data_IF_954492940427
#
_entry.id   IF_954492940427
#
_cell.length_a   1.000
_cell.length_b   1.000
_cell.length_c   1.000
_cell.angle_alpha   90.00
_cell.angle_beta   90.00
_cell.angle_gamma   90.00
#
_symmetry.space_group_name_H-M   'P 1'
#
loop_
_entity.id
_entity.type
_entity.pdbx_description
1 polymer ?
#
# COMPACT_ATOMS: atom_id res chain seq x y z
N UNK A 1 -0.50 -16.87 47.49
CA UNK A 1 -0.75 -18.64 48.15
C UNK A 1 -2.49 -18.84 47.60
N UNK A 2 -2.81 -20.18 46.71
CA UNK A 2 -3.73 -20.64 46.94
C UNK A 2 -3.60 -21.62 45.80
N UNK A 3 -3.94 -22.79 46.29
CA UNK A 3 -3.60 -24.36 45.63
C UNK A 3 -4.10 -24.82 45.19
N UNK A 4 -3.52 -25.78 44.68
CA UNK A 4 -4.03 -26.90 43.21
C UNK A 4 -4.82 -27.47 43.18
N UNK A 5 -6.26 -28.13 42.25
CA UNK A 5 -6.74 -29.47 42.21
C UNK A 5 -6.46 -29.81 41.08
N UNK A 6 -5.64 -30.58 40.69
CA UNK A 6 -5.70 -32.23 39.75
C UNK A 6 -6.89 -32.98 39.86
N UNK A 7 -7.30 -33.20 38.42
CA UNK A 7 -8.01 -34.32 38.38
C UNK A 7 -8.06 -34.81 36.99
N UNK A 8 -7.39 -36.25 36.72
CA UNK A 8 -7.00 -37.26 35.39
C UNK A 8 -8.38 -37.94 35.35
N UNK A 9 -9.08 -37.75 34.30
CA UNK A 9 -9.96 -39.10 33.45
C UNK A 9 -9.28 -38.70 31.80
N UNK A 10 -8.47 -40.23 31.54
CA UNK A 10 -8.80 -40.47 30.30
C UNK A 10 -10.03 -40.96 30.25
N UNK A 11 -10.48 -41.03 28.71
CA UNK A 11 -11.57 -42.43 28.02
C UNK A 11 -11.46 -42.06 26.56
N UNK A 12 -10.97 -43.04 25.76
CA UNK A 12 -11.17 -43.18 24.35
C UNK A 12 -12.35 -43.83 23.91
N UNK A 13 -12.93 -43.40 22.63
CA UNK A 13 -13.86 -44.38 21.87
C UNK A 13 -13.45 -43.49 20.20
N UNK A 14 -13.04 -44.32 19.22
CA UNK A 14 -13.27 -44.64 18.04
C UNK A 14 -14.40 -44.30 17.16
N UNK A 15 -14.34 -43.59 16.07
CA UNK A 15 -14.82 -44.15 14.64
C UNK A 15 -14.78 -43.67 13.37
N UNK A 16 -13.75 -43.98 12.44
CA UNK A 16 -14.11 -43.91 11.69
C UNK A 16 -15.43 -44.03 10.61
N UNK A 17 -15.45 -43.09 9.83
CA UNK A 17 -16.78 -43.07 9.01
C UNK A 17 -16.33 -42.57 7.78
N UNK A 18 -16.27 -43.24 6.68
CA UNK A 18 -16.31 -42.90 5.14
C UNK A 18 -17.91 -43.13 4.67
N UNK A 19 -17.66 -42.61 2.90
CA UNK A 19 -18.20 -42.49 2.00
C UNK A 19 -19.17 -41.65 2.14
N UNK A 20 -19.87 -41.50 0.76
CA UNK A 20 -19.28 -41.17 -0.93
C UNK A 20 -19.53 -40.22 -1.58
N UNK A 21 -18.50 -40.13 -3.22
CA UNK A 21 -19.16 -39.60 -4.10
C UNK A 21 -20.30 -39.77 -4.44
N UNK A 22 -21.00 -38.67 -5.17
CA UNK A 22 -22.34 -39.28 -6.36
C UNK A 22 -22.07 -38.69 -7.14
N UNK A 23 -21.77 -38.56 -8.41
CA UNK A 23 -21.88 -37.65 -9.71
C UNK A 23 -23.30 -38.76 -10.26
N UNK A 24 -24.33 -37.45 -10.75
CA UNK A 24 -25.55 -38.44 -11.77
C UNK A 24 -25.93 -37.09 -12.72
N UNK A 25 -25.50 -37.32 -13.69
CA UNK A 25 -25.90 -36.36 -14.97
C UNK A 25 -27.07 -36.75 -15.90
N UNK A 26 -27.05 -36.15 -16.71
CA UNK A 26 -28.37 -35.83 -17.98
C UNK A 26 -29.52 -34.97 -17.33
N UNK A 27 -30.54 -34.68 -18.36
CA UNK A 27 -30.44 -34.23 -20.02
C UNK A 27 -30.90 -33.18 -20.67
N UNK A 28 -30.58 -33.30 -21.56
CA UNK A 28 -31.05 -32.43 -22.91
C UNK A 28 -30.27 -32.74 -24.36
N UNK A 29 -30.44 -33.06 -25.66
CA UNK A 29 -30.00 -33.52 -26.67
C UNK A 29 -30.01 -33.08 -27.72
N UNK A 30 -28.99 -32.77 -28.28
CA UNK A 30 -28.97 -32.36 -30.44
C UNK A 30 -27.36 -32.84 -30.64
N UNK A 31 -27.47 -33.66 -31.08
CA UNK A 31 -27.23 -34.34 -32.93
C UNK A 31 -26.05 -32.97 -33.21
N UNK A 32 -24.44 -33.91 -33.60
CA UNK A 32 -23.58 -34.52 -34.64
C UNK A 32 -22.22 -34.76 -34.89
N UNK A 33 -22.22 -36.08 -35.85
CA UNK A 33 -20.67 -36.13 -35.95
C UNK A 33 -19.52 -35.86 -36.57
N UNK A 34 -18.18 -36.21 -36.48
CA UNK A 34 -17.21 -36.66 -37.51
C UNK A 34 -15.96 -35.55 -37.58
N UNK A 35 -15.02 -35.60 -37.10
CA UNK A 35 -13.78 -36.02 -37.37
C UNK A 35 -13.08 -34.94 -38.73
N UNK A 36 -11.90 -34.63 -38.24
CA UNK A 36 -10.90 -34.23 -39.69
C UNK A 36 -10.18 -33.13 -38.90
N UNK A 37 -8.79 -33.07 -38.83
CA UNK A 37 -7.58 -31.81 -38.62
C UNK A 37 -7.34 -30.70 -39.32
N UNK A 38 -6.72 -29.93 -38.81
CA UNK A 38 -5.66 -29.08 -39.26
C UNK A 38 -5.54 -27.45 -39.19
N UNK A 39 -4.68 -26.74 -38.52
CA UNK A 39 -3.99 -25.59 -38.45
C UNK A 39 -4.68 -24.15 -37.98
N UNK A 40 -3.48 -23.90 -37.38
CA UNK A 40 -3.78 -21.98 -37.36
C UNK A 40 -4.94 -21.51 -36.35
N UNK A 41 -3.75 -20.43 -35.08
CA UNK A 41 -4.25 -18.85 -34.95
C UNK A 41 -5.36 -18.52 -34.09
N UNK A 42 -5.40 -18.34 -33.81
CA UNK A 42 -5.73 -16.56 -32.72
C UNK A 42 -6.61 -16.91 -31.48
N UNK A 43 -6.44 -16.84 -29.96
CA UNK A 43 -6.23 -15.08 -29.61
C UNK A 43 -7.59 -14.41 -29.32
N UNK A 44 -8.07 -14.32 -28.18
CA UNK A 44 -8.50 -12.94 -27.21
C UNK A 44 -10.33 -13.52 -27.43
N UNK A 45 -11.02 -13.06 -26.29
CA UNK A 45 -10.84 -12.65 -24.77
C UNK A 45 -12.41 -11.78 -24.82
N UNK A 46 -12.65 -11.05 -23.53
CA UNK A 46 -13.23 -10.21 -23.10
C UNK A 46 -15.01 -10.53 -22.80
N UNK A 47 -15.46 -10.78 -21.56
CA UNK A 47 -16.42 -9.61 -21.45
C UNK A 47 -16.18 -9.28 -19.87
N UNK A 48 -15.41 -8.24 -19.56
CA UNK A 48 -15.34 -6.61 -20.19
C UNK A 48 -17.53 -6.35 -20.45
N UNK A 49 -17.93 -6.12 -19.02
CA UNK A 49 -18.40 -4.76 -18.30
C UNK A 49 -17.47 -3.61 -18.20
N UNK A 50 -16.90 -2.74 -19.36
CA UNK A 50 -17.70 -1.31 -19.92
C UNK A 50 -17.88 -0.62 -18.46
N UNK A 51 -16.50 0.51 -18.88
CA UNK A 51 -16.68 1.32 -18.07
C UNK A 51 -15.47 1.35 -16.73
N UNK A 52 -14.29 1.34 -17.38
CA UNK A 52 -13.32 1.57 -16.22
C UNK A 52 -12.41 3.44 -16.82
N UNK A 53 -13.37 3.59 -16.87
CA UNK A 53 -12.95 5.27 -16.37
C UNK A 53 -12.29 5.31 -15.56
N UNK A 54 -10.72 5.92 -15.98
CA UNK A 54 -9.96 6.03 -14.68
C UNK A 54 -9.81 6.66 -13.63
N UNK A 55 -10.59 5.96 -12.84
CA UNK A 55 -11.03 6.56 -11.12
C UNK A 55 -10.12 7.05 -10.83
N UNK A 56 -9.89 8.41 -11.14
CA UNK A 56 -8.33 9.10 -10.32
C UNK A 56 -8.50 8.96 -8.69
N UNK A 57 -9.87 8.46 -7.94
CA UNK A 57 -10.36 8.69 -6.91
C UNK A 57 -9.94 7.37 -6.28
N UNK A 58 -9.23 6.37 -6.82
CA UNK A 58 -8.54 4.77 -6.61
C UNK A 58 -7.25 4.99 -5.96
N UNK A 59 -6.41 4.33 -5.59
CA UNK A 59 -5.04 3.98 -5.75
C UNK A 59 -4.66 3.72 -6.82
N UNK A 60 -3.09 3.62 -7.51
CA UNK A 60 -2.99 4.03 -8.61
C UNK A 60 -1.22 3.47 -8.30
N UNK A 61 -0.93 2.85 -9.89
CA UNK A 61 0.96 2.27 -10.01
C UNK A 61 0.87 0.81 -9.15
N UNK A 62 2.08 0.59 -10.04
CA UNK A 62 2.72 -0.56 -10.05
C UNK A 62 2.80 -0.99 -8.87
N UNK A 63 3.53 -0.38 -8.11
CA UNK A 63 3.97 -0.62 -6.31
C UNK A 63 2.54 -1.03 -5.54
N UNK A 64 1.54 -0.38 -6.33
CA UNK A 64 0.19 -0.57 -5.56
C UNK A 64 -0.07 -2.24 -4.98
N UNK A 65 0.69 -3.10 -5.46
CA UNK A 65 0.45 -4.33 -5.33
C UNK A 65 1.18 -5.05 -3.71
N UNK A 66 2.23 -4.69 -3.52
CA UNK A 66 2.89 -4.53 -1.99
C UNK A 66 1.90 -4.20 -1.41
N UNK A 67 1.09 -3.40 -1.45
CA UNK A 67 -0.01 -3.28 -0.30
C UNK A 67 -0.77 -4.73 -0.37
N UNK A 68 -1.23 -4.75 1.17
CA UNK A 68 -1.88 -5.70 1.32
C UNK A 68 -3.34 -5.58 1.15
N UNK A 69 -4.12 -6.69 0.08
CA UNK A 69 -5.38 -6.23 -0.08
C UNK A 69 -6.60 -6.46 1.03
N UNK A 70 -6.02 -6.94 1.58
CA UNK A 70 -7.18 -6.94 2.99
C UNK A 70 -6.30 -7.00 4.46
N UNK A 71 -7.02 -6.66 5.07
CA UNK A 71 -6.84 -5.95 6.58
C UNK A 71 -6.74 -4.40 6.99
N UNK A 72 -5.87 -4.20 8.21
CA UNK A 72 -5.67 -3.32 8.39
C UNK A 72 -4.65 -2.44 8.08
N UNK A 73 -3.88 -3.00 7.29
CA UNK A 73 -2.59 -2.65 5.89
C UNK A 73 -3.16 -2.28 4.86
N UNK A 74 -4.44 -2.72 4.15
CA UNK A 74 -5.10 -2.02 2.90
C UNK A 74 -5.51 -1.11 2.71
N UNK A 75 -5.90 -0.52 1.69
CA UNK A 75 -6.11 0.66 1.26
C UNK A 75 -7.71 1.19 2.20
N UNK A 76 -9.08 -0.18 2.12
CA UNK A 76 -9.91 0.23 3.03
C UNK A 76 -9.55 0.04 4.20
N UNK A 77 -8.72 -0.28 4.93
CA UNK A 77 -7.99 -0.38 6.56
C UNK A 77 -7.72 1.05 7.12
N UNK A 78 -6.29 1.42 5.79
CA UNK A 78 -5.53 2.61 6.08
C UNK A 78 -6.50 4.14 5.87
N UNK A 79 -7.80 4.14 5.28
CA UNK A 79 -8.92 4.76 5.17
C UNK A 79 -9.44 4.87 6.42
N UNK A 80 -9.52 4.08 7.56
CA UNK A 80 -10.19 4.16 8.67
C UNK A 80 -9.12 4.59 9.35
N UNK A 81 -8.03 4.48 9.26
CA UNK A 81 -7.02 4.81 10.31
C UNK A 81 -6.40 6.56 10.35
N UNK A 82 -5.66 6.93 11.23
CA UNK A 82 -4.77 8.07 11.43
C UNK A 82 -3.38 7.86 10.54
N UNK A 83 -2.74 8.49 9.42
CA UNK A 83 -1.88 8.24 8.79
C UNK A 83 -0.54 7.60 9.14
N UNK A 84 -0.47 7.90 10.38
CA UNK A 84 0.74 7.39 11.40
C UNK A 84 0.32 5.60 11.79
N UNK A 85 -0.70 5.20 11.89
CA UNK A 85 -1.43 4.41 12.20
C UNK A 85 -1.34 3.46 11.31
N UNK A 86 -2.06 4.15 10.27
CA UNK A 86 -1.75 3.25 8.97
C UNK A 86 -1.14 2.64 7.79
N UNK A 87 0.07 3.69 8.20
CA UNK A 87 1.64 3.57 8.05
C UNK A 87 2.00 2.37 9.04
N UNK A 88 1.87 2.03 10.16
CA UNK A 88 2.33 1.39 11.20
C UNK A 88 1.74 -0.10 10.50
N UNK A 89 1.05 -0.58 10.28
CA UNK A 89 -0.23 -1.60 9.41
C UNK A 89 1.05 -2.48 8.02
N UNK A 90 1.74 -1.15 7.75
CA UNK A 90 2.16 -1.32 6.58
C UNK A 90 3.43 -2.15 6.59
N UNK A 91 3.78 -3.22 6.03
CA UNK A 91 5.57 -3.31 6.42
C UNK A 91 6.33 -3.04 5.45
N UNK A 92 5.83 -2.73 4.22
CA UNK A 92 6.30 -1.82 3.21
C UNK A 92 6.72 -0.46 3.90
N UNK A 93 6.49 -0.03 5.19
CA UNK A 93 6.62 1.05 5.44
C UNK A 93 7.05 1.20 6.87
N UNK A 94 7.48 0.18 7.13
CA UNK A 94 8.02 0.11 8.80
C UNK A 94 9.70 0.59 9.23
N UNK A 95 10.37 1.22 8.09
CA UNK A 95 11.23 2.09 8.34
C UNK A 95 11.26 3.75 9.13
N UNK A 96 10.07 3.96 7.78
CA UNK A 96 9.08 5.21 7.95
C UNK A 96 8.68 5.19 9.41
N UNK A 97 7.90 4.30 10.16
CA UNK A 97 7.05 4.57 11.40
C UNK A 97 8.17 4.83 12.08
N UNK A 98 9.15 3.71 12.14
CA UNK A 98 10.53 3.81 13.25
C UNK A 98 11.02 5.05 13.51
N UNK A 99 10.94 5.76 12.22
CA UNK A 99 11.87 7.26 12.23
C UNK A 99 10.45 8.15 12.49
N UNK A 100 9.30 8.69 12.27
CA UNK A 100 8.72 9.10 12.64
C UNK A 100 8.30 9.21 14.38
N UNK A 101 8.31 7.81 14.59
CA UNK A 101 8.62 7.36 16.48
C UNK A 101 9.54 8.08 16.88
N UNK A 102 10.76 7.78 16.39
CA UNK A 102 12.27 8.40 16.50
C UNK A 102 12.19 10.21 17.11
N UNK A 103 10.86 10.75 15.68
CA UNK A 103 11.02 12.35 15.27
C UNK A 103 10.20 12.56 16.48
N UNK A 104 8.88 11.67 17.09
CA UNK A 104 8.27 12.29 17.90
C UNK A 104 6.77 12.92 16.61
N UNK A 105 6.63 12.47 15.84
CA UNK A 105 5.90 13.16 14.41
C UNK A 105 4.51 12.55 14.60
N UNK A 106 4.27 11.36 15.01
CA UNK A 106 3.09 10.73 15.36
C UNK A 106 2.19 11.27 15.77
N UNK A 107 1.71 11.87 16.97
CA UNK A 107 0.90 12.77 17.16
C UNK A 107 0.80 13.72 16.52
N UNK A 108 1.43 14.72 16.03
CA UNK A 108 1.33 15.96 14.49
C UNK A 108 0.57 15.02 13.61
N UNK A 109 1.55 14.03 13.21
CA UNK A 109 0.87 13.70 11.81
C UNK A 109 -0.98 13.06 12.29
N UNK A 110 -1.01 12.75 12.95
CA UNK A 110 -2.70 12.14 13.58
C UNK A 110 -3.05 13.25 13.87
N UNK A 111 -3.09 14.34 14.23
CA UNK A 111 -3.77 15.46 14.23
C UNK A 111 -4.30 16.30 13.18
N UNK A 112 -3.18 16.38 12.30
CA UNK A 112 -2.90 17.13 11.15
C UNK A 112 -4.27 16.30 10.12
N UNK A 113 -5.17 17.61 9.44
CA UNK A 113 -5.90 17.17 8.59
C UNK A 113 -5.94 17.43 7.43
N UNK A 114 -6.38 16.58 6.11
CA UNK A 114 -6.27 17.01 4.89
C UNK A 114 -5.16 17.70 4.65
N UNK A 115 -3.71 16.21 4.61
CA UNK A 115 -2.43 16.61 4.09
C UNK A 115 -2.13 15.53 3.51
N UNK A 116 -0.82 15.80 2.54
CA UNK A 116 -0.36 14.86 1.32
C UNK A 116 1.05 13.91 2.28
N UNK A 117 0.98 12.91 2.04
CA UNK A 117 2.12 12.37 3.04
C UNK A 117 2.89 11.62 1.73
N UNK A 118 4.25 11.83 1.63
CA UNK A 118 5.37 11.14 0.23
C UNK A 118 5.48 9.84 1.01
N UNK A 119 5.40 8.84 1.68
CA UNK A 119 6.00 7.89 2.01
C UNK A 119 6.83 6.24 1.05
N UNK A 120 8.43 7.14 1.78
CA UNK A 120 9.28 5.94 1.13
C UNK A 120 9.08 4.73 1.51
N UNK A 121 9.28 3.78 0.86
CA UNK A 121 9.34 2.58 1.12
C UNK A 121 10.70 2.07 1.72
N UNK A 122 10.70 0.81 2.07
CA UNK A 122 11.61 0.65 2.87
C UNK A 122 13.18 0.21 1.74
N UNK A 123 12.63 -0.23 0.42
CA UNK A 123 13.99 -0.37 -0.56
C UNK A 123 14.36 1.30 -0.93
N UNK A 124 13.30 2.38 -0.67
CA UNK A 124 13.43 3.82 -0.71
C UNK A 124 14.90 3.67 0.08
N UNK A 125 14.86 3.50 1.71
CA UNK A 125 15.68 3.99 2.28
C UNK A 125 16.97 2.71 2.14
N UNK A 126 16.31 1.93 1.86
CA UNK A 126 17.64 0.75 1.37
C UNK A 126 18.75 1.59 0.23
N UNK A 127 18.21 2.53 -0.74
CA UNK A 127 19.34 2.83 -1.63
C UNK A 127 20.01 4.03 -0.58
N UNK A 128 19.67 4.38 0.05
CA UNK A 128 20.79 5.27 1.06
C UNK A 128 21.81 4.48 1.80
N UNK A 129 22.76 5.01 1.55
CA UNK A 129 24.05 4.48 2.76
C UNK A 129 23.60 4.06 4.02
N UNK A 130 23.45 3.03 4.93
CA UNK A 130 23.38 2.34 6.06
C UNK A 130 23.83 4.06 7.35
N UNK A 131 25.33 4.17 6.85
CA UNK A 131 26.21 5.25 7.54
C UNK A 131 25.62 6.92 7.81
N UNK A 132 24.95 6.71 6.50
CA UNK A 132 23.82 8.42 6.32
C UNK A 132 22.43 8.31 7.28
N UNK A 133 21.86 6.74 6.93
CA UNK A 133 20.60 6.72 7.65
C UNK A 133 20.78 6.61 8.77
N UNK A 134 21.82 5.77 9.38
CA UNK A 134 21.96 5.93 10.92
C UNK A 134 22.57 7.34 11.57
N UNK A 135 23.25 8.38 10.65
CA UNK A 135 23.27 9.82 10.94
C UNK A 135 22.03 10.42 11.17
N UNK A 136 21.23 10.33 10.14
CA UNK A 136 19.87 11.12 9.82
C UNK A 136 18.94 10.13 10.96
N UNK A 137 18.68 9.34 11.63
CA UNK A 137 17.88 8.62 12.44
C UNK A 137 18.68 8.79 13.48
N UNK A 138 19.95 9.35 13.65
CA UNK A 138 20.18 9.86 15.57
C UNK A 138 20.51 11.41 15.72
N UNK A 139 20.42 11.68 14.53
CA UNK A 139 19.84 13.65 14.72
C UNK A 139 18.27 13.17 14.23
N UNK A 140 17.97 14.19 15.21
CA UNK A 140 16.11 14.39 15.63
C UNK A 140 15.94 15.46 15.11
N UNK A 141 16.80 16.70 14.84
CA UNK A 141 16.14 17.72 14.07
C UNK A 141 16.60 17.78 12.86
N UNK A 142 17.62 17.11 12.39
CA UNK A 142 17.47 16.38 10.68
C UNK A 142 16.74 15.56 10.11
N UNK A 143 16.00 14.42 11.22
CA UNK A 143 14.72 13.65 10.73
C UNK A 143 13.88 14.61 10.68
N UNK A 144 13.28 15.11 11.32
CA UNK A 144 12.42 15.98 11.85
C UNK A 144 12.32 17.11 10.20
N UNK A 145 12.93 17.62 10.24
CA UNK A 145 13.49 18.18 8.62
C UNK A 145 12.87 17.45 7.63
N UNK A 146 13.18 16.71 7.84
CA UNK A 146 13.00 15.53 6.27
C UNK A 146 11.77 15.24 6.10
N UNK A 147 11.05 14.34 7.55
CA UNK A 147 10.01 13.78 7.76
C UNK A 147 8.86 15.17 7.43
N UNK A 148 8.81 16.34 7.58
CA UNK A 148 8.25 17.27 7.23
C UNK A 148 8.26 17.31 6.14
N UNK A 149 9.30 17.54 5.54
CA UNK A 149 9.56 17.47 4.00
C UNK A 149 8.77 16.83 3.07
N UNK A 150 8.51 15.64 3.12
CA UNK A 150 7.44 14.57 3.02
C UNK A 150 6.10 14.84 3.28
N UNK A 151 5.72 15.97 4.06
CA UNK A 151 4.60 16.30 3.89
C UNK A 151 4.23 17.58 3.44
N UNK A 152 2.99 17.54 3.14
CA UNK A 152 2.26 18.95 1.91
C UNK A 152 1.27 19.16 3.17
N UNK A 153 0.86 20.36 3.64
CA UNK A 153 0.00 20.54 4.17
C UNK A 153 -1.65 20.51 3.29
N UNK A 154 -1.32 20.31 2.68
CA UNK A 154 -2.38 20.14 1.66
C UNK A 154 -3.17 19.05 1.09
N UNK A 155 -4.05 18.68 0.91
CA UNK A 155 -4.49 17.12 -0.05
C UNK A 155 -4.71 17.38 -1.26
N UNK A 156 -3.22 16.77 -2.16
CA UNK A 156 -3.33 16.59 -3.41
C UNK A 156 -4.05 15.22 -4.31
N UNK A 157 -4.95 15.87 -5.17
CA UNK A 157 -5.54 15.11 -6.08
C UNK A 157 -4.43 14.87 -7.20
N UNK A 158 -4.52 13.42 -7.71
CA UNK A 158 -3.76 13.15 -8.82
C UNK A 158 -3.23 13.71 -10.12
N UNK A 159 -4.16 14.07 -10.52
CA UNK A 159 -4.76 15.34 -11.41
C UNK A 159 -3.19 16.45 -11.24
N UNK A 160 -2.85 16.99 -10.23
CA UNK A 160 -2.01 18.35 -9.36
C UNK A 160 -0.89 17.83 -9.39
N UNK A 161 -0.55 16.66 -9.55
CA UNK A 161 0.69 16.20 -9.54
C UNK A 161 1.19 16.27 -11.18
N UNK A 162 0.39 16.56 -11.67
CA UNK A 162 1.48 16.45 -13.39
C UNK A 162 2.18 17.30 -13.62
N UNK A 163 1.92 18.66 -12.69
CA UNK A 163 2.65 19.66 -12.87
C UNK A 163 2.14 20.76 -12.11
N UNK A 164 2.47 20.05 -10.62
CA UNK A 164 2.47 20.47 -9.32
C UNK A 164 3.57 21.19 -8.92
N UNK A 165 3.47 22.29 -7.57
CA UNK A 165 4.75 22.85 -6.62
C UNK A 165 4.16 22.98 -5.81
N UNK A 166 4.51 22.63 -4.64
CA UNK A 166 3.73 22.64 -2.99
C UNK A 166 4.74 23.12 -1.96
N UNK A 167 3.95 23.65 -1.23
CA UNK A 167 5.05 23.70 0.00
C UNK A 167 4.81 23.23 0.99
N UNK A 168 6.01 22.45 1.33
CA UNK A 168 6.12 21.14 2.84
C UNK A 168 5.46 21.67 3.90
N UNK A 169 5.97 21.10 4.86
CA UNK A 169 5.52 21.69 6.31
C UNK A 169 7.23 21.75 6.60
N UNK A 170 8.00 21.48 5.87
CA UNK A 170 9.70 22.05 6.12
C UNK A 170 9.85 23.55 5.83
N UNK A 171 8.39 24.05 4.99
CA UNK A 171 8.88 25.26 4.32
C UNK A 171 9.76 25.30 3.02
N UNK A 172 10.41 23.77 2.34
CA UNK A 172 11.05 23.50 1.33
C UNK A 172 10.07 23.27 0.29
N UNK A 173 10.34 23.73 -1.05
CA UNK A 173 9.40 23.47 -1.92
C UNK A 173 9.68 21.74 -2.91
N UNK A 174 8.20 21.32 -3.35
CA UNK A 174 8.63 20.21 -3.73
C UNK A 174 7.78 20.10 -4.68
N UNK A 175 8.55 19.85 -6.16
CA UNK A 175 7.81 20.01 -7.36
C UNK A 175 7.39 18.53 -7.64
N UNK A 176 6.61 17.96 -8.27
CA UNK A 176 5.70 17.14 -8.97
C UNK A 176 5.80 17.04 -10.70
N UNK A 177 6.05 16.22 -11.01
CA UNK A 177 6.19 16.12 -13.02
C UNK A 177 5.68 14.55 -13.37
N UNK A 178 4.94 14.38 -14.23
CA UNK A 178 3.95 13.42 -14.75
C UNK A 178 3.17 13.47 -15.37
N UNK A 179 2.81 11.90 -15.87
CA UNK A 179 1.40 11.76 -16.79
C UNK A 179 0.71 10.31 -16.53
N UNK A 180 -0.17 10.16 -17.13
CA UNK A 180 -1.02 8.99 -17.01
C UNK A 180 -0.63 7.94 -16.06
N UNK A 181 -1.27 8.45 -14.85
CA UNK A 181 -0.44 7.80 -13.55
C UNK A 181 0.61 7.35 -13.18
N UNK A 182 1.90 7.83 -13.82
CA UNK A 182 3.23 7.79 -13.57
C UNK A 182 3.45 9.45 -13.08
N UNK A 183 3.92 9.26 -11.78
CA UNK A 183 4.18 11.02 -11.04
C UNK A 183 5.67 10.72 -10.38
N UNK A 184 6.66 12.01 -10.86
CA UNK A 184 8.10 11.62 -10.26
C UNK A 184 8.06 12.81 -9.24
N UNK A 185 8.67 13.29 -8.00
CA UNK A 185 8.55 13.84 -7.38
C UNK A 185 10.21 14.30 -6.97
N UNK A 186 10.42 15.44 -7.08
CA UNK A 186 12.00 16.36 -7.31
C UNK A 186 12.50 15.60 -9.06
N UNK A 187 11.92 15.29 -9.48
CA UNK A 187 12.28 15.03 -10.51
C UNK A 187 13.24 13.18 -10.41
N UNK A 188 13.38 12.56 -9.18
CA UNK A 188 14.14 11.89 -8.34
C UNK A 188 13.27 10.75 -7.82
N UNK A 189 12.34 10.75 -7.29
CA UNK A 189 11.34 10.02 -6.83
C UNK A 189 10.49 9.69 -7.55
N UNK A 190 10.32 8.25 -8.18
CA UNK A 190 8.84 8.04 -8.73
C UNK A 190 7.89 7.67 -7.54
N UNK A 191 6.81 7.81 -7.82
CA UNK A 191 5.30 7.45 -7.27
C UNK A 191 5.51 5.81 -7.86
N UNK A 192 5.37 5.16 -6.72
CA UNK A 192 4.84 3.78 -6.94
C UNK A 192 4.06 3.34 -6.38
N UNK A 193 2.89 3.95 -5.61
CA UNK A 193 1.97 3.73 -5.50
C UNK A 193 0.99 5.50 -5.07
N UNK A 194 0.07 5.98 -5.90
CA UNK A 194 -0.49 6.80 -5.44
C UNK A 194 -1.67 6.84 -5.35
N UNK A 195 -2.31 7.91 -4.68
CA UNK A 195 -3.58 7.92 -4.04
C UNK A 195 -4.19 7.10 -3.09
N UNK A 196 -3.97 6.73 -1.85
CA UNK A 196 -3.83 6.11 -0.80
C UNK A 196 -4.57 6.29 0.08
N UNK A 197 -5.87 6.56 0.25
CA UNK A 197 -6.47 7.49 0.78
C UNK A 197 -6.33 7.04 2.52
N UNK A 198 -6.34 7.72 3.34
CA UNK A 198 -5.99 7.15 5.08
C UNK A 198 -7.04 8.28 5.38
N UNK A 199 -7.50 7.99 6.79
CA UNK A 199 -8.76 8.61 7.67
C UNK A 199 -8.36 10.73 7.49
N UNK A 200 -7.11 11.02 7.29
CA UNK A 200 -6.61 12.23 7.84
C UNK A 200 -5.59 13.15 6.64
N UNK A 201 -5.01 11.65 5.75
CA UNK A 201 -4.26 12.26 4.69
C UNK A 201 -4.34 11.25 3.59
N UNK A 202 -3.69 11.91 2.46
CA UNK A 202 -3.46 11.21 1.20
C UNK A 202 -2.14 10.37 0.96
N UNK A 203 -1.62 9.55 1.12
CA UNK A 203 -0.60 8.76 1.06
C UNK A 203 -0.18 8.34 -0.18
N UNK A 204 0.88 8.86 -0.88
CA UNK A 204 2.02 8.59 -1.67
C UNK A 204 2.86 7.98 -1.67
N UNK A 205 3.29 6.61 -2.07
CA UNK A 205 4.08 5.75 -1.41
C UNK A 205 5.38 6.14 -2.61
N UNK A 206 6.88 6.25 -2.42
CA UNK A 206 7.59 6.69 -3.67
C UNK A 206 8.90 5.55 -2.99
N UNK A 207 9.43 5.75 -4.48
CA UNK A 207 10.63 4.81 -4.28
C UNK A 207 11.97 5.18 -3.76
N UNK A 208 11.77 6.61 -3.68
CA UNK A 208 13.04 6.96 -3.25
C UNK A 208 12.89 8.18 -1.91
N UNK A 209 13.62 8.75 -0.99
CA UNK A 209 13.99 9.39 -0.42
C UNK A 209 13.94 10.78 -0.61
N UNK A 210 13.07 11.83 -0.14
CA UNK A 210 12.86 12.96 -0.01
C UNK A 210 13.88 14.31 0.35
N UNK A 211 15.33 14.29 -0.06
CA UNK A 211 15.84 14.84 0.99
C UNK A 211 15.69 16.96 0.94
N UNK A 212 15.62 17.67 1.63
CA UNK A 212 15.02 18.97 2.06
C UNK A 212 16.79 19.58 1.02
N UNK A 213 16.35 20.28 0.34
CA UNK A 213 17.38 21.13 -0.23
C UNK A 213 18.04 21.78 0.57
N UNK A 214 19.72 21.74 0.73
CA UNK A 214 20.57 22.90 1.86
C UNK A 214 20.35 24.20 1.78
#
# INVERSE_FOLDING_TARGET
MNTLHIRRAALAVSAAVVLPLALTACSSDSKDSASGSTASSAKASASASAGDSMNMDKPFGPGCASVPKSGSGSFDGMAKDPVATAASHNPALSTLVTAVKKAGLVDTLNNAQNITVFAPTNDAFAKIPKADLDKLLADKAELTKVLTYHVVGEKLAPKQLDKGSFETLEKGKLTTSGSNMEYTVNDSSKVVCGNVPTANATVYIVDSVLMPPK
#
